data_IF_650145795737
#
_entry.id   IF_650145795737
#
_cell.length_a   1.000
_cell.length_b   1.000
_cell.length_c   1.000
_cell.angle_alpha   90.00
_cell.angle_beta   90.00
_cell.angle_gamma   90.00
#
_symmetry.space_group_name_H-M   'P 1'
#
loop_
_entity.id
_entity.type
_entity.pdbx_description
1 polymer ?
#
# COMPACT_ATOMS: atom_id res chain seq x y z
N UNK A 1 47.56 42.11 38.24
CA UNK A 1 47.07 41.02 38.95
C UNK A 1 45.32 41.54 39.45
N UNK A 2 44.56 40.95 38.29
CA UNK A 2 42.82 40.76 39.15
C UNK A 2 42.01 40.54 37.32
N UNK A 3 42.27 39.31 37.55
CA UNK A 3 40.72 38.58 37.58
C UNK A 3 39.98 38.83 36.01
N UNK A 4 39.04 38.14 34.85
CA UNK A 4 38.99 36.81 35.36
C UNK A 4 38.11 36.89 33.65
N UNK A 5 37.97 35.45 33.57
CA UNK A 5 37.05 34.81 32.41
C UNK A 5 37.14 35.24 30.68
N UNK A 6 37.89 34.42 30.08
CA UNK A 6 37.44 32.93 29.47
C UNK A 6 35.93 32.79 29.94
N UNK A 7 35.44 32.49 28.96
CA UNK A 7 33.90 31.60 28.87
C UNK A 7 33.47 31.92 27.56
N UNK A 8 33.94 30.46 26.29
CA UNK A 8 33.07 30.38 25.11
C UNK A 8 31.98 31.04 24.81
N UNK A 9 32.44 31.20 23.45
CA UNK A 9 31.64 31.90 22.26
C UNK A 9 31.10 30.23 21.78
N UNK A 10 30.28 29.93 22.58
CA UNK A 10 29.52 29.08 21.91
C UNK A 10 28.34 29.33 21.76
N UNK A 11 28.23 30.10 20.47
CA UNK A 11 26.98 30.55 19.83
C UNK A 11 25.75 29.45 19.64
N UNK A 12 25.08 29.43 21.01
CA UNK A 12 23.60 28.53 20.51
C UNK A 12 23.34 28.93 19.21
N UNK A 13 23.96 28.21 17.87
CA UNK A 13 22.89 27.59 16.57
C UNK A 13 21.81 27.25 17.43
N UNK A 14 20.93 28.03 17.12
CA UNK A 14 19.18 27.92 17.37
C UNK A 14 19.06 26.70 16.91
N UNK A 15 18.93 25.75 17.30
CA UNK A 15 18.29 24.51 17.31
C UNK A 15 16.42 24.91 17.13
N UNK A 16 16.20 25.44 15.97
CA UNK A 16 15.20 25.69 15.25
C UNK A 16 14.58 24.15 14.87
N UNK A 17 14.66 23.62 16.00
CA UNK A 17 13.55 22.58 15.28
C UNK A 17 12.24 22.93 15.35
N UNK A 18 12.42 23.25 14.02
CA UNK A 18 10.79 22.83 13.25
C UNK A 18 10.18 21.47 14.18
N UNK A 19 9.10 21.79 14.72
CA UNK A 19 8.61 20.81 14.74
C UNK A 19 8.31 20.03 13.95
N UNK A 20 9.07 18.72 14.31
CA UNK A 20 8.95 17.50 13.51
C UNK A 20 7.60 17.05 13.57
N UNK A 21 6.66 17.16 12.26
CA UNK A 21 5.56 16.92 12.39
C UNK A 21 5.55 15.24 12.18
N UNK A 22 5.15 14.53 13.18
CA UNK A 22 5.14 13.02 12.59
C UNK A 22 4.13 12.88 12.31
N UNK A 23 4.07 12.42 11.01
CA UNK A 23 3.00 11.62 10.15
C UNK A 23 3.14 10.30 10.63
N UNK A 24 1.59 9.79 10.51
CA UNK A 24 1.24 8.64 10.46
C UNK A 24 0.93 8.39 9.20
N UNK A 25 1.13 7.52 8.81
CA UNK A 25 1.18 6.44 7.30
C UNK A 25 -0.16 6.92 7.47
N UNK A 26 -0.88 7.14 5.79
CA UNK A 26 -2.22 7.00 5.49
C UNK A 26 -2.26 5.80 4.53
N UNK A 27 -3.42 4.97 4.93
CA UNK A 27 -3.87 4.32 3.77
C UNK A 27 -4.19 4.78 2.25
N UNK A 28 -3.77 5.11 1.32
CA UNK A 28 -4.24 5.58 0.06
C UNK A 28 -5.71 4.39 0.25
N UNK A 29 -6.64 5.13 -1.23
CA UNK A 29 -7.09 5.04 -1.87
C UNK A 29 -7.41 4.14 -2.42
N UNK A 30 -8.69 3.33 -2.94
CA UNK A 30 -7.89 2.16 -4.38
C UNK A 30 -8.57 3.23 -5.56
N UNK A 31 -8.95 4.53 -5.57
CA UNK A 31 -9.31 5.55 -6.71
C UNK A 31 -7.94 5.76 -6.97
N UNK A 32 -7.05 6.54 -5.89
CA UNK A 32 -5.83 6.70 -5.73
C UNK A 32 -4.97 5.84 -6.94
N UNK A 33 -4.72 4.75 -6.38
CA UNK A 33 -4.15 3.96 -6.42
C UNK A 33 -4.46 2.96 -8.25
N UNK A 34 -5.63 3.40 -8.77
CA UNK A 34 -6.01 3.27 -10.16
C UNK A 34 -5.37 4.34 -10.76
N UNK A 35 -5.98 5.87 -10.31
CA UNK A 35 -5.22 7.15 -10.96
C UNK A 35 -3.62 6.35 -10.96
N UNK A 36 -2.29 6.19 -10.34
CA UNK A 36 -1.18 6.12 -10.18
C UNK A 36 -0.95 5.04 -11.30
N UNK A 37 -1.75 3.41 -11.20
CA UNK A 37 -2.00 3.08 -12.23
C UNK A 37 -1.95 3.34 -13.41
N UNK A 38 -2.80 4.12 -13.90
CA UNK A 38 -3.17 4.46 -14.68
C UNK A 38 -2.21 5.84 -15.63
N UNK A 39 -1.78 6.12 -14.96
CA UNK A 39 -0.11 7.03 -14.78
C UNK A 39 0.33 6.64 -15.46
N UNK A 40 0.92 5.79 -15.30
CA UNK A 40 2.06 4.61 -15.01
C UNK A 40 3.01 4.20 -14.21
N UNK A 41 2.76 5.10 -13.10
CA UNK A 41 3.61 4.70 -12.07
C UNK A 41 3.57 3.46 -11.24
N UNK A 42 2.54 2.98 -11.10
CA UNK A 42 2.43 1.49 -10.69
C UNK A 42 1.88 0.62 -11.58
N UNK A 43 2.50 -0.95 -11.38
CA UNK A 43 1.94 -2.63 -12.17
C UNK A 43 0.97 -3.22 -11.58
N UNK A 44 0.13 -3.63 -12.18
CA UNK A 44 -0.27 -4.79 -11.38
C UNK A 44 -0.08 -6.18 -11.49
N UNK A 45 0.26 -6.69 -10.57
CA UNK A 45 1.07 -8.01 -10.10
C UNK A 45 0.21 -9.00 -9.58
N UNK A 46 -0.44 -10.84 -9.95
CA UNK A 46 -1.02 -11.32 -9.44
C UNK A 46 -0.12 -12.53 -8.98
N UNK A 47 -0.25 -12.95 -7.64
CA UNK A 47 0.23 -14.06 -7.35
C UNK A 47 -0.26 -14.81 -6.11
N UNK A 48 0.42 -15.38 -5.44
CA UNK A 48 0.20 -15.63 -3.83
C UNK A 48 1.69 -15.70 -3.25
N UNK A 49 1.28 -15.93 -1.69
CA UNK A 49 2.38 -15.66 -0.82
C UNK A 49 2.87 -16.97 -0.50
N UNK A 50 3.85 -17.56 -0.26
CA UNK A 50 4.64 -18.84 0.22
C UNK A 50 4.41 -18.32 1.64
N UNK A 51 4.49 -19.91 2.72
CA UNK A 51 4.53 -19.56 4.19
C UNK A 51 6.03 -19.35 4.23
N UNK A 52 6.29 -19.04 5.23
CA UNK A 52 7.81 -19.40 5.68
C UNK A 52 8.05 -20.46 6.36
N UNK A 53 9.28 -20.89 6.41
CA UNK A 53 9.80 -22.03 7.05
C UNK A 53 10.25 -21.60 8.78
N UNK A 54 10.41 -20.20 8.61
CA UNK A 54 10.81 -19.57 10.30
C UNK A 54 10.21 -18.97 10.29
N UNK A 55 8.86 -18.82 11.56
CA UNK A 55 7.88 -17.63 12.04
C UNK A 55 6.21 -18.09 11.54
N UNK A 56 5.89 -16.93 11.71
CA UNK A 56 4.26 -17.03 11.71
C UNK A 56 3.80 -15.96 10.86
N UNK A 57 4.63 -15.07 9.77
CA UNK A 57 4.45 -13.97 8.89
C UNK A 57 5.47 -14.85 8.01
N UNK A 58 4.93 -14.08 6.34
CA UNK A 58 5.60 -13.94 5.24
C UNK A 58 5.41 -12.92 4.50
N UNK A 59 6.78 -12.70 3.66
CA UNK A 59 7.22 -11.84 2.66
C UNK A 59 6.99 -12.38 0.89
N UNK A 60 7.19 -13.44 1.31
CA UNK A 60 7.56 -14.15 -0.38
C UNK A 60 6.27 -14.31 -1.22
N UNK A 61 6.61 -13.38 -2.80
CA UNK A 61 5.25 -13.85 -3.28
C UNK A 61 5.73 -14.29 -4.22
N UNK A 62 5.22 -15.85 -5.05
CA UNK A 62 5.11 -16.21 -6.14
C UNK A 62 4.46 -15.28 -7.20
N UNK A 63 4.80 -14.75 -8.64
CA UNK A 63 4.10 -14.28 -9.42
C UNK A 63 3.51 -15.32 -10.13
N UNK A 64 2.01 -14.99 -10.46
CA UNK A 64 1.37 -16.06 -11.36
C UNK A 64 1.35 -15.62 -13.01
N UNK A 65 1.43 -13.82 -12.89
CA UNK A 65 0.64 -12.75 -13.84
C UNK A 65 0.90 -11.49 -13.08
N UNK A 66 1.27 -10.75 -14.44
CA UNK A 66 2.10 -8.97 -14.08
C UNK A 66 1.84 -8.81 -15.94
N UNK A 67 1.44 -7.20 -15.38
CA UNK A 67 1.46 -6.09 -16.06
C UNK A 67 2.52 -5.26 -16.71
N UNK A 68 3.36 -5.55 -16.24
CA UNK A 68 5.05 -5.26 -16.21
C UNK A 68 5.79 -6.33 -16.63
N UNK A 69 6.55 -6.07 -17.76
CA UNK A 69 7.42 -7.01 -18.55
C UNK A 69 8.37 -7.48 -17.65
N UNK A 70 9.17 -6.55 -16.91
CA UNK A 70 10.04 -7.19 -15.94
C UNK A 70 9.67 -7.73 -14.90
N UNK A 71 8.90 -8.16 -14.82
CA UNK A 71 8.67 -8.76 -13.45
C UNK A 71 7.86 -9.98 -14.23
N UNK A 72 8.59 -11.19 -14.09
CA UNK A 72 8.23 -12.25 -14.70
C UNK A 72 7.59 -13.41 -13.77
N UNK A 73 6.82 -14.07 -14.37
CA UNK A 73 5.98 -15.15 -13.81
C UNK A 73 6.75 -16.49 -13.32
N UNK A 74 6.14 -17.27 -12.33
CA UNK A 74 6.98 -18.19 -11.73
C UNK A 74 7.96 -17.70 -10.83
N UNK A 75 8.64 -16.73 -10.63
CA UNK A 75 9.57 -16.50 -9.75
C UNK A 75 8.65 -15.91 -8.43
N UNK A 76 9.70 -16.28 -7.74
CA UNK A 76 9.52 -15.37 -6.16
C UNK A 76 10.28 -14.14 -6.00
N UNK A 77 9.11 -13.49 -5.37
CA UNK A 77 9.63 -11.96 -4.77
C UNK A 77 9.44 -11.25 -3.69
N UNK A 78 10.69 -10.77 -2.86
CA UNK A 78 10.52 -10.26 -1.93
C UNK A 78 9.42 -8.98 -1.92
N UNK A 79 8.13 -9.02 -0.66
CA UNK A 79 7.19 -8.26 -1.08
C UNK A 79 7.64 -6.93 0.55
N UNK A 80 7.50 -6.03 0.00
CA UNK A 80 7.83 -4.73 0.69
C UNK A 80 6.43 -3.65 0.78
N UNK A 81 6.33 -2.55 1.73
CA UNK A 81 5.16 -1.90 1.76
C UNK A 81 6.30 -0.75 1.84
N UNK A 82 5.59 0.80 1.33
CA UNK A 82 6.32 2.01 1.33
C UNK A 82 5.50 2.74 1.35
N UNK A 83 5.60 4.20 2.40
CA UNK A 83 5.04 5.29 2.31
C UNK A 83 5.60 6.26 3.63
N UNK A 84 5.19 7.17 4.07
CA UNK A 84 6.10 7.97 4.88
C UNK A 84 5.27 7.76 6.41
N UNK A 85 6.47 7.48 7.15
CA UNK A 85 6.32 7.21 8.50
C UNK A 85 7.46 8.08 9.94
N UNK A 86 6.71 7.81 10.65
CA UNK A 86 7.54 8.55 11.63
C UNK A 86 7.96 10.01 12.00
N UNK A 87 8.95 10.67 12.71
CA UNK A 87 8.80 11.88 13.17
C UNK A 87 8.95 13.02 12.17
N UNK A 88 9.55 12.25 11.20
CA UNK A 88 10.43 13.05 10.00
C UNK A 88 9.73 13.31 8.51
N UNK A 89 8.71 12.27 8.76
CA UNK A 89 7.91 11.81 7.62
C UNK A 89 8.94 11.79 6.08
N UNK A 90 9.91 10.80 6.64
CA UNK A 90 10.57 9.99 5.88
C UNK A 90 9.55 8.38 5.24
N UNK A 91 10.20 8.20 4.05
CA UNK A 91 9.40 7.42 3.27
C UNK A 91 9.73 6.10 3.78
N UNK A 92 9.91 5.26 4.04
CA UNK A 92 10.74 3.69 4.35
C UNK A 92 10.13 2.75 3.52
N UNK A 93 10.78 1.79 2.84
CA UNK A 93 10.19 0.33 2.79
C UNK A 93 10.03 -0.38 4.26
N UNK A 94 9.19 -1.48 4.25
CA UNK A 94 9.24 -2.04 5.55
C UNK A 94 8.71 -3.25 5.19
N UNK A 95 9.02 -4.66 5.12
CA UNK A 95 8.65 -6.03 5.05
C UNK A 95 6.99 -5.94 5.27
N UNK A 96 6.11 -7.15 4.44
CA UNK A 96 4.99 -7.32 4.12
C UNK A 96 5.35 -8.26 5.38
N UNK A 97 4.91 -8.47 6.35
CA UNK A 97 3.91 -9.67 7.43
C UNK A 97 2.75 -10.45 7.45
N UNK A 98 2.34 -10.58 5.93
CA UNK A 98 1.68 -11.86 6.26
C UNK A 98 1.35 -13.29 7.13
N UNK A 99 0.18 -13.31 7.66
CA UNK A 99 0.04 -14.34 8.45
C UNK A 99 0.15 -16.04 7.61
N UNK A 100 1.16 -16.33 7.68
CA UNK A 100 1.29 -17.87 6.96
C UNK A 100 0.02 -18.91 6.88
N UNK A 101 -1.38 -18.97 7.61
CA UNK A 101 -2.67 -19.19 7.44
C UNK A 101 -3.40 -18.77 6.48
N UNK A 102 -2.74 -16.98 5.75
CA UNK A 102 -3.08 -16.65 4.29
C UNK A 102 -2.41 -17.01 3.49
N UNK A 103 -1.14 -17.63 3.40
CA UNK A 103 0.02 -17.93 2.42
C UNK A 103 -0.18 -19.06 1.94
N UNK A 104 -0.94 -19.04 0.69
CA UNK A 104 -0.98 -20.38 0.27
C UNK A 104 -1.68 -20.32 -1.66
N UNK A 105 -1.06 -21.10 -2.32
CA UNK A 105 -1.29 -21.33 -3.83
C UNK A 105 -2.80 -20.88 -4.26
N UNK A 106 -3.34 -21.48 -3.89
CA UNK A 106 -5.17 -21.16 -3.73
C UNK A 106 -5.50 -19.86 -3.77
N UNK A 107 -4.75 -19.18 -2.43
CA UNK A 107 -4.98 -17.90 -2.32
C UNK A 107 -4.76 -16.70 -2.96
N UNK A 108 -5.35 -16.53 -4.29
CA UNK A 108 -4.24 -15.68 -5.29
C UNK A 108 -4.53 -14.21 -4.95
N UNK A 109 -4.10 -12.94 -4.78
CA UNK A 109 -4.01 -12.08 -4.64
C UNK A 109 -3.72 -11.12 -5.46
N UNK A 110 -4.14 -9.94 -6.15
CA UNK A 110 -4.02 -8.85 -6.64
C UNK A 110 -2.88 -7.62 -6.17
N UNK A 111 -1.57 -7.39 -6.45
CA UNK A 111 -0.82 -6.56 -5.81
C UNK A 111 -1.08 -5.11 -6.60
N UNK A 112 -1.32 -3.99 -6.46
CA UNK A 112 -0.39 -2.70 -6.80
C UNK A 112 0.94 -2.64 -6.47
N UNK A 113 2.08 -2.12 -7.22
CA UNK A 113 3.45 -2.29 -6.83
C UNK A 113 4.29 -0.42 -7.78
N UNK A 114 4.92 0.07 -6.67
CA UNK A 114 5.95 0.66 -7.82
C UNK A 114 6.40 -0.52 -8.68
N UNK A 115 6.56 1.18 -10.14
CA UNK A 115 7.65 0.40 -11.16
C UNK A 115 9.42 0.62 -10.57
N UNK A 116 9.11 1.47 -10.53
CA UNK A 116 10.40 2.36 -9.59
C UNK A 116 11.43 1.56 -8.97
N UNK A 117 10.28 1.12 -8.02
CA UNK A 117 10.94 0.59 -6.79
C UNK A 117 11.02 -0.83 -7.23
N UNK A 118 9.92 -1.66 -7.68
CA UNK A 118 10.10 -3.16 -7.45
C UNK A 118 10.96 -3.60 -8.56
N UNK A 119 12.50 -3.98 -8.40
CA UNK A 119 13.29 -4.22 -9.10
C UNK A 119 14.38 -5.56 -8.52
N UNK A 120 15.04 -5.59 -8.55
CA UNK A 120 16.03 -7.05 -8.05
C UNK A 120 15.40 -7.90 -6.86
N UNK A 121 14.62 -8.61 -7.42
CA UNK A 121 13.59 -9.14 -6.59
C UNK A 121 12.88 -8.95 -5.81
N UNK A 122 12.39 -7.65 -5.86
CA UNK A 122 11.75 -6.77 -4.72
C UNK A 122 10.62 -6.73 -5.59
N UNK A 123 9.08 -6.68 -4.91
CA UNK A 123 7.82 -5.98 -5.31
C UNK A 123 7.70 -4.95 -4.11
N UNK A 124 7.23 -3.78 -4.43
CA UNK A 124 7.07 -2.87 -3.62
C UNK A 124 5.82 -2.12 -3.64
N UNK A 125 4.77 -2.62 -2.58
CA UNK A 125 3.36 -1.98 -2.81
C UNK A 125 3.73 -0.73 -1.79
N UNK A 126 2.30 0.27 -2.21
CA UNK A 126 1.92 1.36 -1.47
C UNK A 126 1.55 0.61 -0.07
N UNK A 127 1.87 1.80 1.18
CA UNK A 127 1.47 1.56 2.22
C UNK A 127 0.32 1.16 3.38
N UNK A 128 0.00 -0.41 3.62
CA UNK A 128 -1.17 -1.01 4.36
C UNK A 128 -1.64 -1.57 3.10
N UNK A 129 -1.04 -1.73 1.64
CA UNK A 129 -1.68 -2.59 0.45
C UNK A 129 -0.60 -3.95 0.68
N UNK A 130 0.50 -4.47 1.22
CA UNK A 130 1.20 -5.41 1.19
C UNK A 130 0.75 -6.63 1.25
N UNK A 131 -0.30 -6.67 1.60
CA UNK A 131 -1.43 -8.46 1.57
C UNK A 131 -2.26 -8.10 0.14
N UNK A 132 -2.23 -7.64 -0.39
CA UNK A 132 -3.11 -7.29 -1.65
C UNK A 132 -4.36 -7.27 -1.49
N UNK A 133 -4.71 -7.53 -2.86
CA UNK A 133 -6.71 -7.07 -3.06
C UNK A 133 -6.91 -8.79 -3.25
N UNK A 134 -7.78 -9.27 -2.62
CA UNK A 134 -8.31 -11.41 -2.42
C UNK A 134 -9.19 -11.09 -3.52
N UNK A 135 -8.77 -12.09 -4.20
CA UNK A 135 -9.43 -13.05 -5.28
C UNK A 135 -10.17 -14.33 -4.46
N UNK A 136 -11.81 -13.54 -4.09
CA UNK A 136 -12.67 -14.63 -3.94
C UNK A 136 -14.20 -14.95 -4.67
N UNK A 137 -14.16 -16.03 -5.05
CA UNK A 137 -15.84 -16.65 -6.09
C UNK A 137 -15.52 -15.96 -7.38
N UNK A 138 -14.03 -15.81 -7.83
CA UNK A 138 -13.68 -15.42 -9.36
C UNK A 138 -13.71 -13.69 -9.09
N UNK A 139 -14.23 -12.78 -8.13
CA UNK A 139 -14.01 -11.46 -8.01
C UNK A 139 -12.80 -11.43 -7.54
N UNK A 140 -12.24 -9.68 -7.88
CA UNK A 140 -11.68 -8.91 -6.65
C UNK A 140 -12.99 -7.78 -5.92
N UNK A 141 -12.36 -8.37 -4.47
CA UNK A 141 -13.52 -7.59 -3.72
C UNK A 141 -12.16 -6.62 -2.52
N UNK A 142 -12.79 -5.54 -2.71
CA UNK A 142 -11.70 -4.70 -2.15
C UNK A 142 -12.78 -3.85 -0.88
N UNK A 143 -12.55 -3.89 0.38
CA UNK A 143 -12.84 -3.02 1.56
C UNK A 143 -12.05 -2.23 1.85
N UNK A 144 -13.14 -0.92 1.87
CA UNK A 144 -12.43 0.70 2.63
C UNK A 144 -13.16 1.35 3.82
N UNK A 145 -13.44 2.27 4.55
CA UNK A 145 -13.88 2.98 5.00
C UNK A 145 -13.02 4.64 5.30
N UNK A 146 -14.09 5.19 5.20
CA UNK A 146 -13.68 6.49 5.36
C UNK A 146 -14.82 7.11 6.81
N UNK A 147 -14.30 7.87 7.19
CA UNK A 147 -14.95 9.49 8.07
C UNK A 147 -15.57 10.85 7.49
N UNK A 148 -16.63 10.63 7.55
CA UNK A 148 -17.43 11.88 7.36
C UNK A 148 -17.83 12.66 8.47
N UNK A 149 -17.75 13.98 8.74
CA UNK A 149 -18.67 14.97 9.21
C UNK A 149 -20.48 15.38 8.78
N UNK A 150 -20.97 14.83 9.34
CA UNK A 150 -22.26 15.15 9.30
C UNK A 150 -22.41 16.35 10.03
N UNK A 151 -23.28 17.25 9.56
CA UNK A 151 -23.24 18.91 9.90
C UNK A 151 -24.90 18.51 10.18
N UNK A 152 -25.87 17.94 9.80
CA UNK A 152 -26.97 17.80 10.58
C UNK A 152 -27.23 17.06 11.97
N UNK A 153 -26.38 16.12 12.17
CA UNK A 153 -26.50 15.25 12.91
C UNK A 153 -25.47 15.56 13.87
N UNK A 154 -24.68 16.46 13.73
CA UNK A 154 -22.95 17.25 14.59
C UNK A 154 -22.51 16.11 15.36
N UNK A 155 -21.75 15.15 14.13
CA UNK A 155 -21.43 13.66 14.47
C UNK A 155 -20.56 13.47 13.30
N UNK A 156 -19.62 12.38 13.44
CA UNK A 156 -18.30 11.77 12.36
C UNK A 156 -19.32 10.53 12.41
N UNK A 157 -19.96 10.46 11.12
CA UNK A 157 -19.68 8.86 10.41
C UNK A 157 -18.78 8.11 9.85
N UNK A 158 -19.05 6.91 10.30
CA UNK A 158 -18.20 5.75 9.46
C UNK A 158 -19.11 5.62 8.64
N UNK A 159 -18.32 5.53 7.13
CA UNK A 159 -19.16 5.16 6.14
C UNK A 159 -17.90 3.54 5.60
N UNK A 160 -18.59 2.44 5.67
CA UNK A 160 -18.10 1.13 4.77
C UNK A 160 -18.41 0.87 3.57
N UNK A 161 -16.88 0.69 3.05
CA UNK A 161 -17.73 0.53 1.19
C UNK A 161 -17.04 -0.58 1.08
N UNK A 162 -17.53 -1.20 -0.17
CA UNK A 162 -16.97 -2.52 -1.14
C UNK A 162 -16.70 -2.32 -1.96
N UNK A 163 -15.89 -2.24 -2.63
CA UNK A 163 -16.01 -2.43 -4.49
C UNK A 163 -15.51 -3.87 -4.50
N UNK A 164 -16.02 -4.21 -6.08
CA UNK A 164 -16.14 -5.88 -6.53
C UNK A 164 -16.50 -5.38 -8.26
N UNK A 165 -15.71 -6.59 -8.03
CA UNK A 165 -15.23 -6.53 -9.93
C UNK A 165 -14.83 -8.10 -10.40
N UNK A 166 -15.49 -8.65 -11.40
CA UNK A 166 -15.26 -9.99 -11.82
C UNK A 166 -13.79 -9.91 -12.43
N UNK A 167 -13.35 -10.89 -12.11
CA UNK A 167 -12.31 -11.10 -11.88
C UNK A 167 -11.60 -11.48 -13.74
N UNK A 168 -12.11 -11.99 -14.72
CA UNK A 168 -11.78 -11.86 -15.69
C UNK A 168 -11.89 -10.48 -16.53
N UNK A 169 -13.11 -9.74 -16.04
CA UNK A 169 -13.42 -8.34 -16.54
C UNK A 169 -12.02 -7.58 -16.16
N UNK A 170 -11.82 -7.68 -14.94
CA UNK A 170 -10.12 -6.79 -14.38
C UNK A 170 -8.80 -7.38 -15.09
N UNK A 171 -8.89 -8.38 -15.44
CA UNK A 171 -7.26 -8.17 -16.21
C UNK A 171 -8.00 -8.12 -17.62
N UNK A 172 -9.35 -8.28 -18.42
CA UNK A 172 -9.38 -7.64 -19.55
C UNK A 172 -9.20 -6.48 -20.04
N UNK A 173 -9.64 -5.25 -18.58
CA UNK A 173 -9.16 -4.38 -19.15
C UNK A 173 -7.66 -4.03 -19.34
N UNK A 174 -7.06 -4.80 -18.01
CA UNK A 174 -5.75 -4.04 -18.32
C UNK A 174 -4.87 -5.09 -19.62
N UNK A 175 -5.28 -5.91 -20.02
CA UNK A 175 -4.56 -6.66 -21.40
C UNK A 175 -4.98 -5.68 -22.64
N UNK A 176 -6.10 -5.43 -22.53
CA UNK A 176 -6.94 -4.78 -24.01
C UNK A 176 -6.65 -3.38 -23.70
N UNK A 177 -6.67 -2.31 -22.64
CA UNK A 177 -6.87 -1.01 -22.78
C UNK A 177 -5.50 -0.68 -21.96
N UNK A 178 -4.80 -1.08 -20.99
CA UNK A 178 -3.85 -0.86 -20.21
C UNK A 178 -4.37 -0.08 -19.16
N UNK A 179 -5.08 0.26 -19.30
CA UNK A 179 -5.87 1.41 -18.33
C UNK A 179 -7.28 0.51 -17.24
N UNK A 180 -6.71 0.73 -15.86
CA UNK A 180 -8.50 0.15 -15.21
C UNK A 180 -9.53 1.58 -15.19
N UNK A 181 -10.67 1.28 -15.27
CA UNK A 181 -11.96 2.02 -15.48
C UNK A 181 -12.68 1.75 -13.86
N UNK A 182 -12.58 2.28 -12.94
CA UNK A 182 -13.60 2.23 -11.28
C UNK A 182 -15.07 1.89 -12.32
N UNK A 183 -15.51 2.78 -12.84
CA UNK A 183 -17.06 2.90 -12.81
C UNK A 183 -17.51 1.27 -13.40
N UNK A 184 -17.20 0.10 -13.66
CA UNK A 184 -17.04 -0.97 -13.92
C UNK A 184 -17.07 -2.02 -12.35
N UNK A 185 -17.06 -1.47 -11.22
CA UNK A 185 -17.03 -1.71 -9.90
C UNK A 185 -18.30 -1.17 -9.37
N UNK A 186 -18.84 -2.20 -8.65
CA UNK A 186 -19.91 -2.52 -7.90
C UNK A 186 -19.82 -1.89 -6.37
N UNK A 187 -19.90 -0.40 -5.93
CA UNK A 187 -19.93 -0.07 -4.82
C UNK A 187 -21.24 -0.18 -4.31
N UNK A 188 -21.05 -0.57 -2.69
CA UNK A 188 -21.56 -1.13 -1.82
C UNK A 188 -21.39 0.11 -0.40
N UNK A 189 -22.42 0.99 -0.04
CA UNK A 189 -21.82 1.85 1.09
C UNK A 189 -22.79 1.17 2.08
N UNK A 190 -22.03 1.51 3.37
CA UNK A 190 -22.88 0.64 5.14
C UNK A 190 -22.55 2.20 6.04
N UNK A 191 -23.41 2.54 6.32
CA UNK A 191 -23.74 4.04 6.83
C UNK A 191 -23.95 2.96 8.29
N UNK A 192 -22.69 3.09 8.96
CA UNK A 192 -22.69 2.63 10.66
C UNK A 192 -23.69 4.56 11.14
N UNK A 193 -24.45 4.36 11.49
CA UNK A 193 -25.00 5.84 12.42
C UNK A 193 -24.83 5.91 13.69
#
# INVERSE_FOLDING_TARGET
MKHLLFITSFIFCLLISDKASACSPIKPDIADLIAEYNNGNLSLVEGYFVPSKTGIFTSTFVVTRSSDANIKPEQAYYTLEYGPFGSQCEDYEMEVGLDNKEAQKNKLRVLFVYKDRSKNGKLVTPIFWGSGIKIVEHKLIIKGEKEEYDSKKDKFIRIRYQYSIPYIVFWKQILENRKLNFDDWKKEEIIEK
#
